data_IF_141361018093
#
_entry.id   IF_141361018093
#
_cell.length_a   1.000
_cell.length_b   1.000
_cell.length_c   1.000
_cell.angle_alpha   90.00
_cell.angle_beta   90.00
_cell.angle_gamma   90.00
#
_symmetry.space_group_name_H-M   'P 1'
#
loop_
_entity.id
_entity.type
_entity.pdbx_description
1 polymer ?
#
# COMPACT_ATOMS: atom_id res chain seq x y z
N UNK A 1 13.82 -1.32 2.32
CA UNK A 1 12.74 -2.31 1.57
C UNK A 1 11.11 -1.49 1.93
N UNK A 2 10.62 -0.41 1.24
CA UNK A 2 9.61 0.06 2.06
C UNK A 2 8.26 -1.04 1.29
N UNK A 3 7.28 -1.43 2.17
CA UNK A 3 6.27 -2.30 1.65
C UNK A 3 4.91 -1.55 1.87
N UNK A 4 4.13 -1.65 0.79
CA UNK A 4 2.78 -1.44 0.44
C UNK A 4 1.60 -2.20 0.28
N UNK A 5 0.69 -2.02 1.10
CA UNK A 5 -0.26 -2.67 1.20
C UNK A 5 -1.64 -2.62 0.23
N UNK A 6 -2.17 -3.88 -0.50
CA UNK A 6 -3.62 -3.29 -1.19
C UNK A 6 -4.67 -4.64 -0.94
N UNK A 7 -5.45 -3.59 0.24
CA UNK A 7 -6.51 -4.40 0.95
C UNK A 7 -7.74 -3.82 0.42
N UNK A 8 -8.76 -4.82 -0.12
CA UNK A 8 -9.93 -4.54 -0.85
C UNK A 8 -10.92 -5.23 -0.51
N UNK A 9 -11.69 -4.09 -0.43
CA UNK A 9 -13.39 -4.48 0.17
C UNK A 9 -14.35 -4.05 -0.52
N UNK A 10 -15.07 -4.94 -1.10
CA UNK A 10 -16.07 -4.64 -2.08
C UNK A 10 -15.63 -4.01 -3.25
N UNK A 11 -14.68 -4.64 -3.84
CA UNK A 11 -13.90 -4.06 -5.41
C UNK A 11 -13.38 -2.78 -5.12
N UNK A 12 -13.20 -2.08 -3.65
CA UNK A 12 -12.44 -0.62 -3.17
C UNK A 12 -11.06 -0.83 -3.02
N UNK A 13 -10.57 -0.17 -2.92
CA UNK A 13 -9.07 -0.37 -2.55
C UNK A 13 -8.37 0.75 -1.39
N UNK A 14 -8.29 -0.14 0.25
CA UNK A 14 -7.94 0.68 1.03
C UNK A 14 -6.64 1.83 0.89
N UNK A 15 -6.73 3.04 0.83
CA UNK A 15 -5.90 4.23 1.11
C UNK A 15 -6.57 5.29 2.56
N UNK A 16 -4.85 4.99 2.84
CA UNK A 16 -4.80 6.25 4.31
C UNK A 16 -4.78 7.69 4.20
N UNK A 17 -5.07 8.23 4.61
CA UNK A 17 -5.23 9.90 4.40
C UNK A 17 -4.27 10.18 5.58
N UNK A 18 -3.30 10.84 4.93
CA UNK A 18 -2.23 11.53 5.32
C UNK A 18 -2.19 12.95 6.13
N UNK A 19 -1.27 13.03 7.36
CA UNK A 19 -1.72 14.91 8.52
C UNK A 19 -1.41 15.50 6.97
N UNK A 20 -0.93 15.37 6.25
CA UNK A 20 0.17 16.36 4.75
C UNK A 20 -0.87 16.56 4.08
N UNK A 21 -2.32 16.02 3.97
CA UNK A 21 -3.39 16.03 2.77
C UNK A 21 -3.09 15.19 1.49
N UNK A 22 -2.34 14.02 1.96
CA UNK A 22 -1.86 13.11 1.23
C UNK A 22 -2.62 11.79 1.36
N UNK A 23 -2.95 11.11 0.15
CA UNK A 23 -3.60 9.70 0.24
C UNK A 23 -2.32 8.70 -0.19
N UNK A 24 -2.44 7.17 0.14
CA UNK A 24 -1.86 6.53 0.30
C UNK A 24 -1.99 5.20 0.16
N UNK A 25 -1.20 4.53 -0.17
CA UNK A 25 -1.39 2.81 0.37
C UNK A 25 -0.90 2.47 1.42
N UNK A 26 -1.91 2.12 2.73
CA UNK A 26 -0.88 1.71 3.50
C UNK A 26 0.50 1.32 3.79
N UNK A 27 1.12 1.35 4.45
CA UNK A 27 3.21 0.97 4.47
C UNK A 27 4.01 1.56 5.03
N UNK A 28 5.35 1.42 4.96
CA UNK A 28 6.22 2.07 5.48
C UNK A 28 7.97 1.02 5.62
N UNK A 29 8.76 2.07 6.20
CA UNK A 29 10.07 0.87 6.13
C UNK A 29 10.02 -0.40 6.93
N UNK A 30 10.35 -1.38 6.09
CA UNK A 30 10.59 -2.87 6.54
C UNK A 30 11.93 -2.81 7.59
N UNK A 31 10.82 -2.95 8.64
CA UNK A 31 11.73 -3.11 10.05
C UNK A 31 13.16 -4.21 10.26
N UNK A 32 13.99 -4.03 10.46
CA UNK A 32 15.32 -5.84 10.66
C UNK A 32 14.36 -7.00 11.24
N UNK A 33 13.51 -6.74 11.99
CA UNK A 33 12.96 -7.94 13.03
C UNK A 33 11.93 -8.36 12.02
N UNK A 34 11.47 -7.59 11.23
CA UNK A 34 10.14 -8.02 9.79
C UNK A 34 10.27 -8.82 8.89
N UNK A 35 9.67 -9.28 8.48
CA UNK A 35 9.58 -10.03 7.02
C UNK A 35 8.72 -8.99 6.46
N UNK A 36 8.71 -9.46 4.78
CA UNK A 36 7.82 -7.94 3.72
C UNK A 36 6.23 -8.48 4.48
N UNK A 37 5.62 -9.59 4.33
CA UNK A 37 4.68 -9.99 4.91
C UNK A 37 4.24 -9.48 6.63
N UNK A 38 4.95 -9.55 7.15
CA UNK A 38 4.66 -9.47 8.68
C UNK A 38 4.74 -7.97 8.79
N UNK A 39 5.50 -7.00 8.24
CA UNK A 39 5.63 -5.82 8.41
C UNK A 39 4.88 -5.08 7.50
N UNK A 40 4.31 -5.42 6.30
CA UNK A 40 2.69 -4.98 5.58
C UNK A 40 1.70 -5.27 6.51
N UNK A 41 1.31 -6.29 7.32
CA UNK A 41 0.43 -6.70 8.35
C UNK A 41 0.48 -5.63 9.38
N UNK A 42 1.49 -5.28 9.94
CA UNK A 42 1.81 -4.40 10.90
C UNK A 42 1.74 -3.17 10.59
N UNK A 43 2.31 -2.54 9.35
CA UNK A 43 1.99 -1.06 8.64
C UNK A 43 0.53 -0.96 8.65
N UNK A 44 -0.71 -1.77 8.38
CA UNK A 44 -1.79 -1.53 7.98
C UNK A 44 -2.16 -1.36 9.17
N UNK A 45 -1.97 -2.12 10.13
CA UNK A 45 -2.65 -2.28 11.90
C UNK A 45 -2.35 -1.25 12.37
N UNK A 46 -1.34 -0.27 12.28
CA UNK A 46 -0.56 0.46 13.02
C UNK A 46 -1.40 1.89 12.66
N UNK A 47 -1.64 2.31 10.79
CA UNK A 47 -1.99 3.08 10.24
C UNK A 47 -3.85 3.21 10.16
N UNK A 48 -4.04 2.04 9.52
CA UNK A 48 -5.72 1.85 9.70
C UNK A 48 -6.41 1.44 10.50
N UNK A 49 -5.83 0.53 11.69
CA UNK A 49 -6.27 -0.09 12.73
C UNK A 49 -7.58 -1.66 12.11
N UNK A 50 -6.83 -1.62 10.68
CA UNK A 50 -7.69 -3.05 10.28
C UNK A 50 -6.33 -3.97 10.49
N UNK A 51 -7.20 -5.45 10.53
CA UNK A 51 -6.47 -6.56 10.67
C UNK A 51 -6.53 -7.08 9.60
N UNK A 52 -5.42 -7.61 8.32
CA UNK A 52 -5.03 -8.14 7.29
C UNK A 52 -4.30 -9.35 7.63
N UNK A 53 -4.32 -10.18 6.24
CA UNK A 53 -3.65 -11.08 6.53
C UNK A 53 -2.51 -10.81 4.81
N UNK A 54 -1.58 -10.91 4.61
CA UNK A 54 -0.61 -11.02 3.56
C UNK A 54 -0.80 -12.38 2.61
N UNK A 55 -1.44 -12.54 1.67
CA UNK A 55 -1.54 -13.51 0.67
C UNK A 55 -0.50 -13.65 -0.40
N UNK A 56 -0.05 -12.59 -0.78
CA UNK A 56 0.96 -12.78 -1.87
C UNK A 56 1.68 -11.73 -2.71
N UNK A 57 2.67 -11.81 -3.13
CA UNK A 57 3.59 -10.42 -3.53
C UNK A 57 2.90 -9.83 -5.03
N UNK A 58 2.51 -8.61 -4.96
CA UNK A 58 2.53 -8.30 -6.27
C UNK A 58 3.18 -7.81 -7.22
N UNK A 59 4.26 -7.18 -6.79
CA UNK A 59 5.23 -6.53 -7.40
C UNK A 59 6.89 -6.13 -6.15
N UNK A 60 7.73 -6.29 -6.99
CA UNK A 60 8.90 -5.30 -6.42
C UNK A 60 9.32 -4.36 -7.34
N UNK A 61 9.64 -3.40 -7.06
CA UNK A 61 9.92 -2.06 -7.82
C UNK A 61 10.70 -1.49 -7.10
N UNK A 62 12.09 -0.67 -8.04
CA UNK A 62 12.97 0.30 -7.79
C UNK A 62 12.13 1.37 -7.74
N UNK A 63 12.30 2.17 -6.76
CA UNK A 63 11.58 3.71 -6.46
C UNK A 63 11.78 4.60 -8.52
N UNK A 64 13.44 4.26 -8.36
CA UNK A 64 13.42 5.73 -9.51
C UNK A 64 13.27 5.38 -10.55
N UNK A 65 12.23 4.30 -11.07
CA UNK A 65 11.65 3.91 -12.01
C UNK A 65 10.49 4.29 -12.21
N UNK A 66 9.66 4.33 -10.66
CA UNK A 66 8.46 4.96 -11.10
C UNK A 66 8.37 5.51 -9.80
N UNK A 67 8.09 6.16 -8.90
CA UNK A 67 8.38 7.34 -8.15
C UNK A 67 9.20 8.47 -8.36
N UNK A 68 8.34 9.77 -8.07
CA UNK A 68 9.47 10.60 -7.83
C UNK A 68 9.57 11.14 -6.59
N UNK A 69 11.28 10.78 -6.24
CA UNK A 69 11.81 10.84 -4.58
C UNK A 69 13.53 11.28 -5.22
N UNK A 70 13.79 11.78 -3.70
CA UNK A 70 15.30 12.35 -3.89
C UNK A 70 15.91 11.79 -2.61
N UNK A 71 16.13 10.29 -2.72
CA UNK A 71 16.29 9.26 -1.72
C UNK A 71 17.96 9.77 -2.08
N UNK A 72 18.91 9.54 -0.95
CA UNK A 72 20.38 9.45 -1.35
C UNK A 72 20.54 7.41 -1.59
N UNK A 73 20.17 7.00 -1.48
CA UNK A 73 20.39 5.31 -1.68
C UNK A 73 18.92 4.86 -2.58
N UNK A 74 19.24 3.93 -2.69
CA UNK A 74 17.94 3.00 -3.30
C UNK A 74 17.39 2.50 -2.69
N UNK A 75 15.74 2.60 -2.96
CA UNK A 75 14.76 1.60 -2.44
C UNK A 75 14.13 0.95 -2.81
N UNK A 76 13.66 -0.49 -2.75
CA UNK A 76 12.52 -1.33 -3.18
C UNK A 76 11.69 -0.93 -2.93
N UNK A 77 10.14 -1.09 -3.25
CA UNK A 77 8.72 -1.10 -3.00
C UNK A 77 8.36 -2.54 -3.45
N UNK A 78 8.33 -2.92 -2.31
CA UNK A 78 6.79 -4.21 -2.36
C UNK A 78 5.89 -3.95 -2.07
N UNK A 79 5.12 -4.52 -2.96
CA UNK A 79 3.44 -4.88 -3.15
C UNK A 79 2.75 -5.54 -3.07
N UNK A 80 2.24 -5.87 -1.54
CA UNK A 80 1.08 -7.16 -0.98
C UNK A 80 0.19 -7.40 -1.27
N UNK A 81 -0.61 -8.18 -1.98
CA UNK A 81 -2.07 -8.45 -1.32
C UNK A 81 -2.43 -8.95 -0.32
N UNK A 82 -3.25 -8.27 0.46
CA UNK A 82 -3.63 -8.60 1.92
C UNK A 82 -5.42 -8.83 1.75
N UNK A 83 -5.59 -9.88 2.20
CA UNK A 83 -7.07 -9.81 2.57
C UNK A 83 -7.70 -9.49 3.71
N UNK A 84 -8.46 -8.83 3.97
CA UNK A 84 -9.68 -8.04 5.22
C UNK A 84 -9.63 -8.82 5.63
N UNK A 85 -9.56 -8.99 7.54
CA UNK A 85 -10.08 -9.68 8.24
C UNK A 85 -10.57 -9.26 9.45
N UNK A 86 -10.73 -7.63 9.73
CA UNK A 86 -11.61 -7.33 10.30
C UNK A 86 -10.73 -5.42 10.82
N UNK A 87 -11.19 -5.40 11.93
CA UNK A 87 -10.79 -4.31 12.72
C UNK A 87 -11.12 -2.85 12.65
N UNK A 88 -10.91 -1.83 13.25
CA UNK A 88 -11.89 -0.44 13.32
C UNK A 88 -10.58 0.57 13.06
N UNK A 89 -10.92 1.25 11.93
CA UNK A 89 -10.08 2.59 12.22
C UNK A 89 -10.21 3.53 13.64
N UNK A 90 -8.82 4.42 13.94
CA UNK A 90 -8.44 5.47 15.18
C UNK A 90 -7.70 5.74 14.61
N UNK A 91 -8.25 7.35 14.47
CA UNK A 91 -7.28 8.94 14.20
C UNK A 91 -6.57 8.43 14.94
N UNK A 92 -4.93 8.42 14.49
CA UNK A 92 -3.57 8.73 14.69
C UNK A 92 -2.37 9.59 14.59
N UNK A 93 -1.68 10.15 14.98
CA UNK A 93 -0.60 11.38 14.80
C UNK A 93 -0.32 10.99 13.17
N UNK A 94 -0.39 10.46 12.98
CA UNK A 94 0.36 9.85 10.90
C UNK A 94 -1.18 9.83 10.07
N UNK A 95 -2.11 8.79 10.22
CA UNK A 95 -3.27 8.97 9.79
C UNK A 95 -4.37 9.84 10.17
N UNK A 96 -5.04 10.58 9.57
CA UNK A 96 -6.13 11.08 9.98
C UNK A 96 -7.34 10.39 9.47
N UNK A 97 -7.34 9.39 8.36
CA UNK A 97 -8.72 8.96 8.03
C UNK A 97 -8.46 7.87 7.11
N UNK A 98 -9.32 6.69 6.95
CA UNK A 98 -8.86 5.93 5.96
C UNK A 98 -10.24 5.91 4.64
N UNK A 99 -10.38 5.28 3.84
CA UNK A 99 -11.40 5.01 2.49
C UNK A 99 -10.97 4.19 2.26
N UNK A 100 -11.97 3.69 1.28
CA UNK A 100 -11.74 2.83 0.15
C UNK A 100 -12.03 3.56 -1.30
N UNK A 101 -11.41 3.43 -1.80
CA UNK A 101 -11.80 3.79 -3.40
C UNK A 101 -11.68 2.95 -4.18
N UNK A 102 -12.86 2.98 -5.01
CA UNK A 102 -12.90 2.38 -6.37
C UNK A 102 -11.91 2.35 -7.40
N UNK A 103 -11.71 1.61 -8.54
CA UNK A 103 -10.49 1.97 -9.59
C UNK A 103 -10.98 3.31 -10.35
N UNK A 104 -12.14 3.95 -10.72
CA UNK A 104 -12.35 4.92 -11.55
C UNK A 104 -12.53 6.01 -10.55
N UNK A 105 -12.56 6.02 -9.09
CA UNK A 105 -12.36 6.84 -7.63
C UNK A 105 -11.55 7.07 -6.90
N UNK A 106 -10.49 7.03 -7.90
CA UNK A 106 -8.95 7.36 -7.02
C UNK A 106 -8.70 8.72 -6.78
N UNK A 107 -8.71 9.24 -5.34
CA UNK A 107 -8.06 10.91 -5.45
C UNK A 107 -6.90 11.26 -6.51
N UNK A 108 -7.12 12.56 -6.55
CA UNK A 108 -5.74 13.32 -7.46
C UNK A 108 -4.56 13.63 -6.40
N UNK A 109 -4.57 14.23 -4.59
CA UNK A 109 -3.90 14.37 -4.22
C UNK A 109 -3.27 13.10 -3.64
N UNK A 110 -2.30 11.66 -4.16
CA UNK A 110 -1.54 11.11 -3.96
C UNK A 110 -0.23 11.42 -3.61
N UNK A 111 0.03 11.08 -2.52
CA UNK A 111 1.91 10.74 -1.98
C UNK A 111 2.62 10.04 -2.81
N UNK A 112 2.81 10.80 -4.03
CA UNK A 112 3.11 9.91 -5.46
C UNK A 112 4.60 9.09 -5.23
N UNK A 113 5.02 9.60 -4.18
CA UNK A 113 6.81 9.49 -3.67
C UNK A 113 6.36 8.11 -2.73
N UNK A 114 5.40 7.88 -2.48
CA UNK A 114 4.83 6.18 -1.66
C UNK A 114 4.11 5.88 -2.74
N UNK A 115 3.39 5.95 -3.19
CA UNK A 115 2.76 5.10 -5.03
C UNK A 115 2.03 6.50 -5.08
N UNK A 116 1.53 5.88 -6.70
CA UNK A 116 1.57 6.47 -8.13
C UNK A 116 0.01 5.69 -7.97
N UNK A 117 -0.65 6.53 -8.88
CA UNK A 117 -1.93 5.75 -9.53
C UNK A 117 -1.61 4.65 -10.31
N UNK A 118 -0.47 4.52 -10.89
CA UNK A 118 -0.19 3.51 -11.92
C UNK A 118 0.47 2.24 -10.95
N UNK A 119 0.58 2.60 -10.10
CA UNK A 119 1.22 1.42 -9.02
C UNK A 119 -0.35 0.95 -8.39
N UNK A 120 -0.91 1.99 -7.84
CA UNK A 120 -2.23 1.67 -7.76
C UNK A 120 -3.35 0.86 -8.63
N UNK A 121 -3.20 1.07 -9.71
CA UNK A 121 -4.11 0.04 -10.95
C UNK A 121 -3.23 -0.97 -11.16
N UNK A 122 -2.05 -1.25 -10.68
CA UNK A 122 -1.37 -2.50 -10.40
C UNK A 122 -1.97 -3.38 -9.63
N UNK A 123 -1.81 -2.90 -8.45
CA UNK A 123 -2.71 -3.48 -7.01
C UNK A 123 -4.53 -4.15 -7.65
N UNK A 124 -5.13 -3.12 -8.46
CA UNK A 124 -6.28 -3.61 -8.63
C UNK A 124 -6.01 -4.90 -9.64
N UNK A 125 -5.73 -4.47 -10.69
CA UNK A 125 -5.14 -5.96 -12.21
C UNK A 125 -4.89 -7.14 -11.44
N UNK A 126 -3.71 -6.96 -9.89
CA UNK A 126 -3.46 -8.30 -9.39
C UNK A 126 -4.45 -9.08 -8.45
N UNK A 127 -5.77 -7.79 -7.98
CA UNK A 127 -6.88 -8.61 -7.20
C UNK A 127 -7.77 -9.21 -8.26
N UNK A 128 -8.12 -8.44 -9.75
CA UNK A 128 -8.88 -8.58 -11.08
C UNK A 128 -8.35 -10.14 -11.13
N UNK A 129 -7.14 -10.11 -11.02
CA UNK A 129 -6.78 -11.32 -11.63
C UNK A 129 -5.77 -12.15 -10.93
N UNK A 130 -6.15 -13.23 -10.68
CA UNK A 130 -5.49 -14.09 -9.36
C UNK A 130 -4.51 -14.54 -9.91
N UNK A 131 -4.03 -15.52 -11.18
CA UNK A 131 -3.50 -15.57 -12.18
C UNK A 131 -2.05 -14.76 -12.19
N UNK A 132 -2.29 -13.65 -11.86
CA UNK A 132 -1.14 -12.74 -12.51
C UNK A 132 0.07 -13.28 -11.71
N UNK A 133 1.30 -12.77 -12.72
CA UNK A 133 2.66 -13.65 -11.61
C UNK A 133 3.26 -12.15 -11.44
N UNK A 134 3.72 -12.42 -9.77
CA UNK A 134 4.81 -11.14 -9.38
C UNK A 134 5.52 -10.58 -10.12
N UNK A 135 5.51 -9.20 -10.70
CA UNK A 135 6.16 -8.16 -11.23
C UNK A 135 7.49 -7.27 -10.61
N UNK A 136 8.84 -7.23 -10.90
CA UNK A 136 9.58 -6.97 -10.91
C UNK A 136 10.46 -6.30 -11.63
N UNK A 137 11.31 -5.39 -11.36
CA UNK A 137 12.26 -4.99 -12.08
C UNK A 137 13.69 -5.44 -12.53
#
# INVERSE_FOLDING_TARGET
VDTRAAVFVNEKILLVHENNGTWALPGGWCDVDQSIASNTEKEVHEEAGLIVTAERLIAVQDWRKHNVVNYAYGVLKAFVLCRYEGGTFRKNIETTAISFFGKKELPVNLAVEKCTREQILMCFEAHENPSMQTVFD
#
